data_IF_583692853709
#
_entry.id   IF_583692853709
#
_cell.length_a   1.000
_cell.length_b   1.000
_cell.length_c   1.000
_cell.angle_alpha   90.00
_cell.angle_beta   90.00
_cell.angle_gamma   90.00
#
_symmetry.space_group_name_H-M   'P 1'
#
loop_
_entity.id
_entity.type
_entity.pdbx_description
1 polymer ?
#
# COMPACT_ATOMS: atom_id res chain seq x y z
N UNK A 1 4.15 -3.10 -25.29
CA UNK A 1 2.59 -4.10 -24.33
C UNK A 1 2.63 -2.84 -23.58
N UNK A 2 1.11 -2.68 -22.88
CA UNK A 2 1.37 -1.99 -21.85
C UNK A 2 0.92 -2.75 -20.57
N UNK A 3 1.78 -2.51 -19.70
CA UNK A 3 1.44 -3.62 -18.20
C UNK A 3 0.81 -2.61 -17.17
N UNK A 4 -1.09 -2.63 -17.14
CA UNK A 4 -1.55 -1.29 -16.59
C UNK A 4 -2.31 -2.22 -15.83
N UNK A 5 -2.74 -2.67 -14.40
CA UNK A 5 -3.34 -3.19 -13.15
C UNK A 5 -4.29 -2.14 -12.78
N UNK A 6 -5.45 -2.08 -12.54
CA UNK A 6 -5.87 -1.88 -11.61
C UNK A 6 -6.08 -1.62 -9.87
N UNK A 7 -6.00 -0.65 -9.22
CA UNK A 7 -5.11 -0.79 -7.20
C UNK A 7 -6.43 0.09 -7.09
N UNK A 8 -6.65 0.26 -5.84
CA UNK A 8 -7.50 0.63 -5.19
C UNK A 8 -7.19 0.88 -3.67
N UNK A 9 -7.81 2.21 -3.48
CA UNK A 9 -6.97 2.69 -2.09
C UNK A 9 -8.43 2.93 -1.13
N UNK A 10 -8.64 2.44 0.38
CA UNK A 10 -9.76 2.34 0.80
C UNK A 10 -9.35 3.87 1.52
N UNK A 11 -10.67 4.72 1.85
CA UNK A 11 -10.36 5.99 2.06
C UNK A 11 -12.23 6.11 3.17
N UNK A 12 -11.79 7.48 3.35
CA UNK A 12 -13.40 7.62 3.74
C UNK A 12 -13.52 9.40 2.74
N UNK A 13 -12.70 9.65 1.78
CA UNK A 13 -13.01 10.53 0.94
C UNK A 13 -12.32 10.19 -0.51
N UNK A 14 -12.82 10.62 -1.24
CA UNK A 14 -12.23 11.21 -2.65
C UNK A 14 -10.30 11.46 -2.64
N UNK A 15 -9.74 10.74 -3.59
CA UNK A 15 -8.56 10.76 -3.46
C UNK A 15 -8.50 11.32 -4.60
N UNK A 16 -7.94 12.45 -5.69
CA UNK A 16 -7.73 12.52 -7.15
C UNK A 16 -6.19 12.34 -7.06
N UNK A 17 -5.53 13.03 -6.09
CA UNK A 17 -3.94 12.99 -6.62
C UNK A 17 -3.32 12.52 -4.77
N UNK A 18 -2.94 10.99 -4.80
CA UNK A 18 -2.19 10.68 -3.71
C UNK A 18 -1.28 11.00 -3.08
N UNK A 19 -1.07 11.29 -1.84
CA UNK A 19 -0.31 12.21 -1.17
C UNK A 19 0.39 11.12 -0.11
N UNK A 20 1.97 10.56 -1.05
CA UNK A 20 3.05 9.96 0.18
C UNK A 20 3.25 10.47 1.14
N UNK A 21 3.24 10.00 2.94
CA UNK A 21 3.80 10.90 3.78
C UNK A 21 2.44 11.26 4.69
N UNK A 22 1.13 11.28 4.07
CA UNK A 22 -0.05 11.60 4.53
C UNK A 22 -0.25 10.72 5.71
N UNK A 23 0.08 9.38 5.65
CA UNK A 23 -0.96 8.20 6.65
C UNK A 23 -0.11 8.34 7.63
N UNK A 24 -0.32 6.52 8.33
CA UNK A 24 0.29 6.55 9.86
C UNK A 24 1.33 6.19 9.08
N UNK A 25 2.31 6.43 10.30
CA UNK A 25 3.67 5.54 10.74
C UNK A 25 3.65 4.07 10.69
N UNK A 26 4.74 3.82 10.83
CA UNK A 26 5.46 2.39 11.73
C UNK A 26 4.25 1.16 10.78
N UNK A 27 3.81 1.55 9.51
CA UNK A 27 3.48 0.47 9.16
C UNK A 27 3.78 -0.50 8.25
N UNK A 28 3.11 -1.91 7.62
CA UNK A 28 4.02 -2.85 7.14
C UNK A 28 5.65 -2.62 6.28
N UNK A 29 5.10 -1.63 5.53
CA UNK A 29 6.55 -1.06 4.65
C UNK A 29 6.89 0.57 4.79
N UNK A 30 6.17 1.14 6.32
CA UNK A 30 6.44 2.41 5.88
C UNK A 30 5.80 3.64 5.88
N UNK A 31 5.80 4.38 5.65
CA UNK A 31 4.61 5.65 5.39
C UNK A 31 4.44 5.63 4.41
N UNK A 32 3.72 5.99 3.72
CA UNK A 32 3.25 6.05 2.38
C UNK A 32 1.78 6.13 1.63
N UNK A 33 1.50 6.10 0.28
CA UNK A 33 0.17 5.61 0.08
C UNK A 33 -0.08 4.46 0.06
N UNK A 34 -0.63 3.40 0.28
CA UNK A 34 -1.25 2.44 0.60
C UNK A 34 -2.17 1.59 -0.26
N UNK A 35 -2.10 0.91 -1.66
CA UNK A 35 -3.10 0.45 -2.16
C UNK A 35 -2.71 -1.30 -2.27
N UNK A 36 -3.63 -1.32 -2.95
CA UNK A 36 -3.91 -3.15 -3.04
C UNK A 36 -5.01 -3.72 -4.39
N UNK A 37 -4.19 -4.72 -5.10
CA UNK A 37 -4.85 -5.12 -6.18
C UNK A 37 -6.24 -5.77 -6.11
N UNK A 38 -5.95 -6.23 -4.97
CA UNK A 38 -7.25 -7.24 -4.24
C UNK A 38 -8.81 -6.48 -3.86
N UNK A 39 -9.39 -6.35 -4.69
CA UNK A 39 -10.82 -5.67 -4.77
C UNK A 39 -11.52 -5.63 -3.30
N UNK A 40 -11.67 -7.21 -2.52
CA UNK A 40 -12.17 -7.65 -1.56
C UNK A 40 -11.61 -7.01 -0.28
N UNK A 41 -10.23 -7.43 -0.30
CA UNK A 41 -9.15 -6.72 1.04
C UNK A 41 -9.35 -5.07 0.87
N UNK A 42 -9.76 -4.22 -0.09
CA UNK A 42 -10.30 -2.91 -0.23
C UNK A 42 -11.22 -2.34 0.32
N UNK A 43 -12.38 -3.27 0.19
CA UNK A 43 -13.54 -3.29 0.22
C UNK A 43 -13.71 -3.30 1.76
N UNK A 44 -12.81 -4.60 2.47
CA UNK A 44 -13.02 -4.92 3.96
C UNK A 44 -12.26 -3.51 4.56
N UNK A 45 -11.30 -3.29 4.23
CA UNK A 45 -10.19 -2.15 4.72
C UNK A 45 -10.91 -0.28 4.30
N UNK A 46 -11.73 -0.57 3.39
CA UNK A 46 -12.34 0.62 3.95
C UNK A 46 -13.87 1.04 4.46
N UNK A 47 -14.34 -0.47 4.49
CA UNK A 47 -15.39 -0.52 5.68
C UNK A 47 -14.93 -0.52 7.33
N UNK A 48 -13.56 -0.80 7.30
CA UNK A 48 -13.43 -0.72 8.66
C UNK A 48 -13.00 0.71 9.22
N UNK A 49 -12.56 1.49 8.24
CA UNK A 49 -12.14 2.62 7.95
C UNK A 49 -13.05 3.58 8.61
N UNK A 50 -13.94 3.30 7.39
CA UNK A 50 -15.62 4.22 7.72
C UNK A 50 -15.98 3.64 9.34
N UNK A 51 -16.32 2.65 9.90
CA UNK A 51 -16.71 2.77 11.41
C UNK A 51 -15.90 3.16 12.01
N UNK A 52 -14.77 3.64 11.82
CA UNK A 52 -13.70 3.68 13.20
C UNK A 52 -13.92 5.06 12.98
N UNK A 53 -14.19 5.80 12.15
CA UNK A 53 -14.46 7.94 11.62
C UNK A 53 -15.95 7.81 11.80
N UNK A 54 -16.67 6.92 11.50
CA UNK A 54 -18.39 7.20 11.65
C UNK A 54 -18.60 8.68 10.23
N UNK A 55 -17.74 7.55 8.95
CA UNK A 55 -18.11 8.49 7.94
C UNK A 55 -18.44 7.43 6.72
N UNK A 56 -18.71 7.77 5.06
CA UNK A 56 -18.82 6.74 4.58
C UNK A 56 -17.67 6.25 3.87
N UNK A 57 -17.89 4.68 3.87
CA UNK A 57 -16.48 4.05 3.10
C UNK A 57 -16.32 4.33 1.38
N UNK A 58 -15.24 4.80 1.17
CA UNK A 58 -14.69 5.14 0.33
C UNK A 58 -13.80 4.54 -0.78
N UNK A 59 -13.80 3.97 -2.21
CA UNK A 59 -12.86 2.99 -2.42
C UNK A 59 -12.31 4.17 -3.80
N UNK A 60 -11.22 4.32 -3.72
CA UNK A 60 -10.49 5.07 -4.71
C UNK A 60 -10.03 4.06 -5.87
N UNK A 61 -10.05 4.50 -7.05
CA UNK A 61 -10.00 3.26 -7.91
C UNK A 61 -8.60 4.25 -8.98
N UNK A 62 -7.43 3.39 -9.38
CA UNK A 62 -6.50 4.06 -10.14
C UNK A 62 -6.11 2.94 -10.93
N UNK A 63 -5.34 3.16 -12.24
CA UNK A 63 -5.14 2.67 -13.18
C UNK A 63 -3.34 2.93 -13.22
N UNK A 64 -2.59 1.57 -12.26
CA UNK A 64 -1.41 2.10 -12.37
C UNK A 64 -0.60 1.06 -13.60
N UNK A 65 0.55 1.96 -14.56
CA UNK A 65 1.70 1.81 -15.24
C UNK A 65 2.37 1.18 -14.66
N UNK A 66 2.48 -0.55 -14.46
CA UNK A 66 3.75 -1.25 -13.34
C UNK A 66 4.40 -1.19 -14.21
N UNK A 67 4.55 -1.80 -15.35
CA UNK A 67 5.45 -1.76 -16.04
C UNK A 67 6.48 -0.81 -15.91
N UNK A 68 5.86 0.64 -16.47
CA UNK A 68 6.72 1.86 -16.58
C UNK A 68 7.15 2.49 -15.39
N UNK A 69 6.32 1.82 -14.35
CA UNK A 69 6.75 2.41 -12.61
C UNK A 69 8.36 1.63 -12.33
N UNK A 70 8.39 0.25 -12.69
CA UNK A 70 9.20 -0.25 -12.46
C UNK A 70 10.48 -0.46 -12.66
N UNK A 71 10.42 0.16 -14.19
CA UNK A 71 11.79 0.69 -14.87
C UNK A 71 12.16 2.14 -14.54
N UNK A 72 11.50 2.70 -13.46
CA UNK A 72 12.06 4.00 -13.55
C UNK A 72 12.35 4.62 -11.85
N UNK A 73 11.24 3.72 -11.28
CA UNK A 73 11.41 3.61 -9.94
C UNK A 73 12.62 2.94 -8.81
N UNK A 74 12.81 3.07 -7.91
CA UNK A 74 13.65 2.07 -7.12
C UNK A 74 12.70 1.41 -6.24
N UNK A 75 12.55 0.40 -6.86
CA UNK A 75 11.29 -0.79 -6.39
C UNK A 75 12.01 -1.70 -5.71
N UNK A 76 11.39 -2.22 -4.60
CA UNK A 76 11.14 -3.22 -3.68
C UNK A 76 10.16 -4.36 -4.10
N UNK A 77 10.54 -5.46 -4.85
CA UNK A 77 9.04 -6.49 -5.04
C UNK A 77 9.14 -7.54 -4.19
N UNK A 78 8.31 -7.90 -3.35
CA UNK A 78 8.01 -9.04 -2.34
C UNK A 78 7.25 -10.58 -2.95
N UNK A 79 8.14 -10.98 -3.81
CA UNK A 79 7.11 -12.28 -4.40
C UNK A 79 6.96 -13.64 -3.49
N UNK A 80 7.24 -13.41 -2.15
CA UNK A 80 7.41 -14.29 -1.10
C UNK A 80 7.13 -13.63 0.05
N UNK A 81 6.10 -15.03 1.25
CA UNK A 81 6.10 -14.43 2.25
C UNK A 81 7.51 -15.28 2.92
N UNK A 82 8.57 -15.09 2.67
CA UNK A 82 9.74 -15.09 3.39
C UNK A 82 10.60 -14.63 3.90
N UNK A 83 11.82 -14.62 4.82
CA UNK A 83 12.55 -14.61 5.62
C UNK A 83 12.61 -12.70 5.28
N UNK A 84 13.25 -12.66 4.00
CA UNK A 84 13.39 -11.28 3.66
C UNK A 84 12.44 -10.34 3.91
N UNK A 85 10.81 -10.76 3.37
CA UNK A 85 9.72 -9.69 3.76
C UNK A 85 9.33 -9.58 5.04
N UNK A 86 9.68 -10.78 6.05
CA UNK A 86 9.49 -10.48 7.80
C UNK A 86 10.19 -9.99 7.99
N UNK A 87 11.58 -9.55 7.66
CA UNK A 87 12.57 -8.78 8.58
C UNK A 87 12.35 -7.59 7.90
N UNK A 88 11.75 -7.05 6.72
CA UNK A 88 11.31 -5.73 6.14
C UNK A 88 10.29 -5.18 7.21
N UNK A 89 9.58 -5.80 7.00
CA UNK A 89 8.32 -5.59 7.85
C UNK A 89 8.05 -5.15 9.06
N UNK A 90 8.87 -6.34 9.96
CA UNK A 90 9.39 -5.80 11.10
C UNK A 90 9.98 -4.49 11.43
N UNK A 91 11.48 -4.45 10.68
CA UNK A 91 11.63 -3.18 10.50
C UNK A 91 10.57 -2.03 10.38
N UNK A 92 10.47 -1.69 9.54
CA UNK A 92 8.84 -0.83 9.21
C UNK A 92 8.29 -0.58 10.53
N UNK A 93 7.59 -1.91 10.72
CA UNK A 93 6.92 -1.36 12.11
C UNK A 93 7.51 -1.12 13.40
N UNK A 94 8.69 -1.15 13.62
CA UNK A 94 9.96 -0.55 14.75
C UNK A 94 9.73 1.10 14.52
N UNK A 95 9.79 1.10 13.24
CA UNK A 95 10.36 3.11 13.00
C UNK A 95 11.52 2.82 12.54
N UNK A 96 11.97 1.73 11.68
CA UNK A 96 13.72 1.63 11.24
C UNK A 96 13.42 2.35 9.64
N UNK A 97 14.19 3.22 9.32
CA UNK A 97 14.34 3.46 7.97
C UNK A 97 14.01 2.67 6.58
N UNK A 98 13.69 1.66 6.48
CA UNK A 98 14.07 0.73 5.61
C UNK A 98 13.72 1.09 4.15
N UNK A 99 12.40 2.07 4.45
CA UNK A 99 11.92 2.00 3.18
C UNK A 99 12.30 3.05 2.56
N UNK A 100 13.08 3.91 2.60
CA UNK A 100 13.73 5.46 2.20
C UNK A 100 14.19 4.91 1.56
N UNK A 101 14.68 3.61 0.75
CA UNK A 101 15.56 3.45 -0.46
C UNK A 101 14.82 3.39 -1.64
N UNK A 102 13.38 3.14 -1.30
CA UNK A 102 12.32 2.64 -2.32
C UNK A 102 11.34 3.89 -2.42
N UNK A 103 11.41 3.85 -3.67
CA UNK A 103 9.22 4.84 -4.09
C UNK A 103 8.32 3.60 -4.00
N UNK A 104 8.53 2.44 -4.54
CA UNK A 104 7.60 2.22 -4.58
C UNK A 104 8.03 0.46 -4.01
N UNK A 105 7.09 -0.43 -3.50
CA UNK A 105 7.23 -1.81 -2.41
C UNK A 105 6.14 -2.49 -2.39
N UNK A 106 6.39 -3.36 -3.02
CA UNK A 106 5.11 -4.26 -3.24
C UNK A 106 4.91 -5.82 -2.32
N UNK A 107 4.25 -6.24 -1.79
CA UNK A 107 4.42 -7.30 -0.87
C UNK A 107 2.73 -7.69 0.06
N UNK A 108 2.91 -8.91 0.34
CA UNK A 108 1.68 -9.48 1.11
C UNK A 108 1.76 -8.86 2.16
N UNK A 109 0.47 -8.52 2.55
CA UNK A 109 0.22 -7.67 4.12
C UNK A 109 0.47 -9.17 5.18
N UNK A 110 1.36 -8.52 5.84
CA UNK A 110 0.60 -9.09 7.44
C UNK A 110 0.10 -9.46 8.25
N UNK A 111 -0.56 -10.58 8.42
CA UNK A 111 -1.36 -11.00 9.14
C UNK A 111 -1.70 -10.33 10.72
N UNK A 112 -2.42 -9.26 10.88
CA UNK A 112 -2.04 -8.68 12.49
C UNK A 112 -3.70 -8.77 13.50
N UNK A 113 -4.24 -9.78 13.15
CA UNK A 113 -5.33 -9.79 13.64
C UNK A 113 -4.97 -9.78 15.54
#
# INVERSE_FOLDING_TARGET
MIDKIEIYHAATETIPHPLCGAGRRNLDFGPGFYMTDVYEQAVMWASRRAAERQLPAMLNVYLLDRGNLLKEAHARIFENYDRDWLDFIVSCRKGEPVWEKYDYIEGGVANDR
#
